data_IF_844245599440
#
_entry.id   IF_844245599440
#
_cell.length_a   1.000
_cell.length_b   1.000
_cell.length_c   1.000
_cell.angle_alpha   90.00
_cell.angle_beta   90.00
_cell.angle_gamma   90.00
#
_symmetry.space_group_name_H-M   'P 1'
#
loop_
_entity.id
_entity.type
_entity.pdbx_description
1 polymer ?
#
# COMPACT_ATOMS: atom_id res chain seq x y z
N UNK A 1 10.72 -29.52 -12.00
CA UNK A 1 11.27 -28.74 -12.97
C UNK A 1 12.24 -27.56 -12.42
N UNK A 2 13.32 -27.19 -12.18
CA UNK A 2 14.07 -26.11 -11.00
C UNK A 2 14.46 -24.96 -12.29
N UNK A 3 13.65 -23.95 -12.06
CA UNK A 3 14.30 -22.58 -13.04
C UNK A 3 14.79 -22.05 -11.99
N UNK A 4 16.33 -22.16 -12.25
CA UNK A 4 17.44 -20.99 -11.51
C UNK A 4 17.19 -20.14 -12.68
N UNK A 5 16.89 -18.81 -11.96
CA UNK A 5 17.07 -17.53 -11.97
C UNK A 5 18.41 -17.07 -11.64
N UNK A 6 19.48 -17.22 -12.09
CA UNK A 6 20.33 -16.17 -12.45
C UNK A 6 20.87 -15.25 -13.24
N UNK A 7 20.00 -13.49 -12.93
CA UNK A 7 20.39 -12.57 -13.44
C UNK A 7 21.50 -11.68 -12.85
N UNK A 8 22.84 -11.37 -13.13
CA UNK A 8 23.41 -10.65 -12.64
C UNK A 8 23.57 -9.55 -14.22
N UNK A 9 22.80 -8.43 -13.25
CA UNK A 9 23.04 -7.41 -14.30
C UNK A 9 23.93 -5.72 -14.03
N UNK A 10 25.08 -5.72 -15.06
CA UNK A 10 26.06 -4.72 -15.25
C UNK A 10 25.32 -3.50 -15.10
N UNK A 11 25.41 -2.78 -14.41
CA UNK A 11 25.34 -1.19 -13.96
C UNK A 11 24.72 -0.35 -15.59
N UNK A 12 23.59 0.16 -15.81
CA UNK A 12 23.30 0.84 -16.95
C UNK A 12 21.48 0.53 -17.16
N UNK A 13 20.79 -0.53 -16.41
CA UNK A 13 19.58 -0.92 -17.17
C UNK A 13 18.23 0.00 -18.01
N UNK A 14 18.12 0.18 -18.59
CA UNK A 14 16.51 0.06 -18.83
C UNK A 14 16.01 -0.87 -18.35
N UNK A 15 15.18 -0.40 -17.59
CA UNK A 15 13.72 -1.11 -16.64
C UNK A 15 13.39 -2.64 -17.11
N UNK A 16 14.10 -3.36 -16.99
CA UNK A 16 13.33 -4.84 -16.97
C UNK A 16 11.81 -5.22 -16.69
N UNK A 17 11.19 -5.68 -17.83
CA UNK A 17 9.91 -5.65 -17.47
C UNK A 17 9.84 -6.15 -16.19
N UNK A 18 8.45 -5.19 -15.72
CA UNK A 18 8.24 -5.73 -14.16
C UNK A 18 7.70 -6.33 -13.99
N UNK A 19 7.66 -7.98 -13.94
CA UNK A 19 6.58 -8.77 -13.66
C UNK A 19 5.86 -9.23 -12.18
N UNK A 20 5.68 -8.01 -11.74
CA UNK A 20 4.94 -7.60 -10.68
C UNK A 20 4.56 -6.09 -10.54
N UNK A 21 3.37 -5.99 -9.56
CA UNK A 21 2.53 -4.72 -9.12
C UNK A 21 3.70 -4.10 -8.24
N UNK A 22 3.90 -3.25 -8.97
CA UNK A 22 4.32 -1.83 -8.05
C UNK A 22 3.51 -0.71 -7.51
N UNK A 23 3.50 -1.14 -5.86
CA UNK A 23 2.59 -0.22 -5.24
C UNK A 23 2.87 0.99 -4.83
N UNK A 24 2.88 2.41 -4.93
CA UNK A 24 4.21 3.29 -4.54
C UNK A 24 3.48 3.84 -3.16
N UNK A 25 4.52 4.45 -2.28
CA UNK A 25 4.26 4.66 -0.90
C UNK A 25 5.27 5.41 -0.97
N UNK A 26 6.07 6.22 -0.07
CA UNK A 26 6.62 7.47 0.24
C UNK A 26 7.62 7.00 1.59
N UNK A 27 9.02 7.18 1.64
CA UNK A 27 10.11 7.28 2.69
C UNK A 27 10.75 8.34 2.60
N UNK A 28 10.63 9.49 3.81
CA UNK A 28 11.66 10.48 3.54
C UNK A 28 11.38 11.51 1.99
N UNK A 29 9.98 11.28 1.67
CA UNK A 29 10.32 12.46 0.29
C UNK A 29 10.54 11.25 -0.59
N UNK A 30 10.97 10.06 -0.52
CA UNK A 30 11.29 9.07 -1.63
C UNK A 30 9.98 8.49 -1.81
N UNK A 31 9.94 8.02 -3.10
CA UNK A 31 8.76 7.31 -3.36
C UNK A 31 9.41 5.88 -3.99
N UNK A 32 9.09 4.56 -3.12
CA UNK A 32 9.69 3.42 -3.13
C UNK A 32 8.57 2.20 -3.57
N UNK A 33 8.46 1.39 -3.92
CA UNK A 33 7.90 0.28 -3.92
C UNK A 33 7.16 -0.45 -2.33
N UNK A 34 6.54 -0.29 -2.50
CA UNK A 34 5.55 -0.96 -0.90
C UNK A 34 5.72 -2.59 -1.02
N UNK A 35 5.56 -3.18 -2.42
CA UNK A 35 5.04 -4.47 -2.23
C UNK A 35 6.68 -4.91 -2.25
N UNK A 36 7.48 -4.75 -2.88
CA UNK A 36 8.63 -5.00 -3.04
C UNK A 36 9.09 -4.67 -1.55
N UNK A 37 8.99 -3.91 -0.81
CA UNK A 37 9.47 -3.42 0.70
C UNK A 37 9.20 -4.59 1.41
N UNK A 38 7.37 -4.48 1.58
CA UNK A 38 7.17 -5.18 2.45
C UNK A 38 7.39 -6.95 2.25
N UNK A 39 7.25 -7.36 1.20
CA UNK A 39 7.29 -8.46 0.81
C UNK A 39 8.98 -9.22 0.58
N UNK A 40 9.46 -8.51 0.85
CA UNK A 40 11.33 -8.58 0.91
C UNK A 40 11.02 -9.84 2.56
N UNK A 41 11.47 -11.03 2.53
CA UNK A 41 11.99 -12.14 3.32
C UNK A 41 12.68 -11.75 4.50
N UNK A 42 13.28 -10.63 4.13
CA UNK A 42 14.27 -10.06 5.45
C UNK A 42 13.89 -9.69 6.93
N UNK A 43 12.17 -8.83 6.25
CA UNK A 43 11.24 -8.82 7.67
C UNK A 43 11.63 -9.76 8.53
N UNK A 44 11.75 -10.93 8.25
CA UNK A 44 10.82 -12.00 9.13
C UNK A 44 11.37 -12.86 9.47
N UNK A 45 13.11 -13.01 9.54
CA UNK A 45 14.27 -13.71 9.94
C UNK A 45 14.82 -13.60 11.29
N UNK A 46 15.07 -12.70 11.92
CA UNK A 46 15.65 -12.05 13.21
C UNK A 46 14.63 -11.76 13.94
N UNK A 47 13.28 -10.66 13.64
CA UNK A 47 12.84 -10.17 14.65
C UNK A 47 11.46 -10.73 15.37
N UNK A 48 11.01 -11.78 14.73
CA UNK A 48 9.30 -11.94 15.35
C UNK A 48 9.64 -13.81 15.15
N UNK A 49 9.91 -14.25 16.26
CA UNK A 49 9.87 -15.90 16.45
C UNK A 49 8.28 -16.60 16.72
N UNK A 50 7.78 -15.24 16.50
CA UNK A 50 5.94 -15.50 16.06
C UNK A 50 5.43 -14.71 15.20
N UNK A 51 5.10 -14.30 13.59
CA UNK A 51 4.68 -13.58 13.21
C UNK A 51 2.87 -14.00 13.76
N UNK A 52 2.27 -12.61 14.03
CA UNK A 52 0.47 -12.59 14.17
C UNK A 52 0.09 -13.09 12.97
N UNK A 53 -1.08 -12.69 12.95
CA UNK A 53 -1.62 -13.10 12.02
C UNK A 53 -2.18 -11.98 10.90
N UNK A 54 -1.85 -10.72 11.29
CA UNK A 54 -1.41 -9.39 10.82
C UNK A 54 -0.03 -9.56 9.73
N UNK A 55 0.90 -9.74 10.14
CA UNK A 55 1.95 -10.02 9.39
C UNK A 55 1.99 -10.71 8.23
N UNK A 56 1.17 -12.23 8.62
CA UNK A 56 0.95 -13.45 7.44
C UNK A 56 0.16 -12.43 6.83
N UNK A 57 -0.71 -11.85 6.61
CA UNK A 57 -1.52 -10.93 5.93
C UNK A 57 -0.70 -10.51 4.76
N UNK A 58 -0.28 -9.38 5.39
CA UNK A 58 1.06 -8.03 4.77
C UNK A 58 1.77 -9.40 3.80
N UNK A 59 2.44 -10.60 4.15
CA UNK A 59 3.65 -11.17 3.63
C UNK A 59 2.56 -11.76 2.42
N UNK A 60 1.49 -12.34 2.63
CA UNK A 60 0.76 -13.19 1.36
C UNK A 60 0.29 -12.06 0.52
N UNK A 61 -0.43 -10.97 1.10
CA UNK A 61 -0.78 -9.76 -0.17
C UNK A 61 0.32 -9.00 -0.95
N UNK A 62 1.41 -9.24 -0.07
CA UNK A 62 2.53 -8.96 -1.15
C UNK A 62 2.89 -9.80 -2.18
N UNK A 63 2.86 -11.13 -1.80
CA UNK A 63 2.94 -12.26 -2.37
C UNK A 63 2.41 -12.61 -3.84
N UNK A 64 1.19 -12.21 -3.55
CA UNK A 64 -0.19 -11.89 -4.59
C UNK A 64 0.85 -10.92 -5.49
N UNK A 65 0.85 -9.79 -5.30
CA UNK A 65 1.15 -8.62 -6.16
C UNK A 65 2.38 -9.18 -6.77
N UNK A 66 3.23 -9.69 -5.92
CA UNK A 66 4.25 -9.99 -6.82
C UNK A 66 4.43 -10.91 -7.98
N UNK A 67 3.01 -11.82 -7.68
CA UNK A 67 2.96 -12.77 -8.82
C UNK A 67 1.70 -12.12 -10.40
N UNK A 68 1.41 -11.15 -9.85
CA UNK A 68 0.71 -10.10 -10.74
C UNK A 68 1.06 -9.53 -11.81
N UNK A 69 0.51 -9.59 -12.90
CA UNK A 69 1.32 -8.95 -14.58
C UNK A 69 1.35 -7.63 -14.11
N UNK A 70 2.65 -7.08 -15.19
CA UNK A 70 2.85 -6.04 -15.02
C UNK A 70 2.34 -4.45 -14.86
N UNK A 71 1.81 -3.52 -13.38
CA UNK A 71 1.36 -2.53 -13.42
C UNK A 71 1.96 -1.73 -11.96
N UNK A 72 1.23 -0.30 -11.80
CA UNK A 72 1.84 0.75 -11.33
C UNK A 72 0.73 1.18 -10.90
N UNK A 73 0.22 0.86 -9.06
CA UNK A 73 -0.96 1.31 -8.86
C UNK A 73 -0.28 2.69 -8.01
N UNK A 74 -0.70 3.62 -8.10
CA UNK A 74 -0.03 4.84 -7.86
C UNK A 74 0.50 5.76 -8.88
N UNK A 75 1.87 6.25 -8.44
CA UNK A 75 2.40 6.92 -9.39
C UNK A 75 3.40 6.10 -10.42
N UNK A 76 2.77 6.59 -11.76
CA UNK A 76 3.25 5.72 -12.75
C UNK A 76 4.62 6.46 -13.53
N UNK A 77 4.67 7.73 -13.13
CA UNK A 77 6.24 8.52 -13.76
C UNK A 77 7.15 9.33 -13.10
N UNK A 78 7.42 8.32 -11.58
CA UNK A 78 8.10 8.56 -10.59
C UNK A 78 9.11 7.22 -10.88
N UNK A 79 10.36 7.72 -9.94
CA UNK A 79 11.67 6.32 -9.51
C UNK A 79 11.07 6.38 -8.29
N UNK A 80 10.37 4.88 -8.36
CA UNK A 80 10.56 3.87 -7.06
C UNK A 80 12.23 3.52 -7.16
N UNK A 81 12.73 4.19 -5.95
CA UNK A 81 14.42 4.15 -5.10
C UNK A 81 14.29 2.65 -4.65
N UNK A 82 15.35 2.14 -4.47
CA UNK A 82 15.36 1.17 -3.72
C UNK A 82 16.31 1.37 -2.44
N UNK A 83 15.30 1.27 -1.47
CA UNK A 83 16.08 1.43 0.02
C UNK A 83 16.94 0.80 0.47
N UNK A 84 18.20 1.49 1.42
CA UNK A 84 19.33 1.10 1.72
C UNK A 84 18.66 -0.08 2.85
N UNK A 85 19.87 -0.91 2.90
CA UNK A 85 19.66 -2.01 4.03
C UNK A 85 18.96 -1.43 5.32
N UNK A 86 19.94 -0.61 5.86
CA UNK A 86 19.33 0.58 6.79
C UNK A 86 18.14 0.99 6.87
N UNK A 87 17.34 1.80 5.60
CA UNK A 87 16.29 2.17 5.79
C UNK A 87 15.29 0.95 5.63
N UNK A 88 15.44 -0.18 5.23
CA UNK A 88 14.81 -1.21 5.35
C UNK A 88 14.74 -1.65 6.84
N UNK A 89 15.75 -2.08 7.32
CA UNK A 89 15.79 -2.39 8.83
C UNK A 89 14.78 -1.29 9.78
N UNK A 90 15.10 -0.76 9.63
CA UNK A 90 14.14 0.74 10.58
C UNK A 90 12.97 0.52 10.35
N UNK A 91 12.77 0.72 8.89
CA UNK A 91 10.92 0.76 8.83
C UNK A 91 10.68 -0.45 9.22
N UNK A 92 10.95 -1.56 9.13
CA UNK A 92 10.61 -3.52 9.29
C UNK A 92 10.86 -3.32 10.82
N UNK A 93 11.55 -2.51 11.84
CA UNK A 93 11.29 -2.44 13.23
C UNK A 93 10.79 -1.60 13.55
N UNK A 94 9.96 -0.33 12.54
CA UNK A 94 9.03 0.50 13.17
C UNK A 94 7.79 -0.08 12.83
N UNK A 95 7.73 -1.04 11.67
CA UNK A 95 6.36 -1.84 11.15
C UNK A 95 6.14 -2.99 12.34
N UNK A 96 7.11 -3.71 12.60
CA UNK A 96 7.05 -4.77 14.07
C UNK A 96 6.31 -4.24 15.45
N UNK A 97 6.94 -3.15 15.55
CA UNK A 97 6.43 -2.26 16.89
C UNK A 97 4.85 -1.43 16.98
N UNK A 98 4.65 -1.23 15.63
CA UNK A 98 3.73 -0.07 15.38
C UNK A 98 2.20 -0.72 14.79
N UNK A 99 1.38 -1.00 15.51
CA UNK A 99 0.31 -1.64 15.34
C UNK A 99 -0.70 -1.05 13.99
N UNK A 100 -0.80 0.43 14.26
CA UNK A 100 -1.02 1.70 13.80
C UNK A 100 -0.88 1.42 12.14
N UNK A 101 0.81 1.80 11.68
CA UNK A 101 1.37 1.18 10.47
C UNK A 101 1.32 -0.10 9.81
N UNK A 102 0.95 -0.75 10.56
CA UNK A 102 0.47 -2.26 10.16
C UNK A 102 -0.65 -1.94 9.49
N UNK A 103 -1.80 -2.00 10.23
CA UNK A 103 -2.77 -1.68 10.27
C UNK A 103 -3.20 -0.53 8.63
N UNK A 104 -2.43 0.17 8.54
CA UNK A 104 -2.14 0.69 7.58
C UNK A 104 -1.68 0.54 5.84
N UNK A 105 -0.41 -0.22 6.42
CA UNK A 105 -0.39 -1.02 4.81
C UNK A 105 -0.61 -2.03 4.68
N UNK A 106 -1.61 -2.70 5.56
CA UNK A 106 -2.36 -3.61 5.53
C UNK A 106 -3.49 -3.59 4.68
N UNK A 107 -4.46 -2.26 5.01
CA UNK A 107 -5.48 -1.83 4.27
C UNK A 107 -5.09 -1.19 2.84
N UNK A 108 -3.93 -0.67 3.00
CA UNK A 108 -3.60 -0.54 1.12
C UNK A 108 -3.50 -1.11 0.28
N UNK A 109 -2.77 -2.73 0.78
CA UNK A 109 -2.72 -3.71 0.33
C UNK A 109 -4.34 -4.55 -0.33
N UNK A 110 -4.93 -3.97 0.66
CA UNK A 110 -5.95 -5.02 0.91
C UNK A 110 -6.82 -3.90 -0.54
N UNK A 111 -7.13 -2.83 -0.21
CA UNK A 111 -7.99 -1.69 -0.96
C UNK A 111 -7.76 -2.54 -2.99
N UNK A 112 -6.25 -2.57 -2.84
CA UNK A 112 -5.70 -2.88 -4.08
C UNK A 112 -6.16 -3.94 -4.65
N UNK A 113 -5.72 -5.32 -3.59
CA UNK A 113 -6.94 -6.58 -3.95
C UNK A 113 -8.29 -7.07 -4.13
N UNK A 114 -9.06 -6.10 -3.15
CA UNK A 114 -10.35 -6.32 -3.48
C UNK A 114 -10.32 -5.51 -4.70
N UNK A 115 -10.10 -4.73 -5.23
CA UNK A 115 -10.46 -4.19 -6.37
C UNK A 115 -10.08 -5.40 -7.47
N UNK A 116 -8.68 -6.18 -7.41
CA UNK A 116 -8.99 -7.15 -8.42
C UNK A 116 -9.78 -8.29 -8.21
N UNK A 117 -10.16 -8.44 -7.08
CA UNK A 117 -11.26 -9.36 -6.75
C UNK A 117 -12.18 -8.83 -7.20
N UNK A 118 -12.21 -7.94 -7.68
CA UNK A 118 -13.87 -7.68 -8.45
C UNK A 118 -13.65 -7.63 -9.68
N UNK A 119 -12.86 -7.59 -10.17
CA UNK A 119 -12.44 -8.06 -11.91
C UNK A 119 -12.51 -9.04 -12.35
N UNK A 120 -11.69 -9.74 -11.00
CA UNK A 120 -11.53 -11.57 -11.44
C UNK A 120 -13.09 -11.62 -11.40
N UNK A 121 -13.93 -10.89 -10.53
CA UNK A 121 -15.69 -11.39 -10.18
C UNK A 121 -16.12 -11.02 -11.48
N UNK A 122 -15.96 -10.36 -12.14
CA UNK A 122 -16.98 -9.67 -13.60
C UNK A 122 -16.68 -10.61 -14.39
N UNK A 123 -15.34 -11.25 -14.66
CA UNK A 123 -14.71 -11.01 -15.48
C UNK A 123 -13.76 -12.81 -15.23
N UNK A 124 -14.23 -13.61 -15.43
CA UNK A 124 -13.19 -14.73 -14.64
C UNK A 124 -12.04 -15.17 -15.66
N UNK A 125 -12.04 -14.55 -16.60
CA UNK A 125 -11.03 -15.00 -17.25
C UNK A 125 -10.05 -14.15 -17.65
N UNK A 126 -9.96 -12.56 -16.58
CA UNK A 126 -9.18 -11.58 -16.38
C UNK A 126 -7.74 -12.08 -15.56
N UNK A 127 -7.70 -13.36 -14.48
CA UNK A 127 -6.89 -13.82 -14.55
C UNK A 127 -6.68 -15.01 -14.73
N UNK A 128 -5.38 -16.28 -14.02
CA UNK A 128 -5.71 -17.40 -14.14
C UNK A 128 -6.89 -17.77 -12.56
N UNK A 129 -7.27 -18.90 -12.65
CA UNK A 129 -7.56 -19.77 -11.79
C UNK A 129 -6.71 -19.68 -10.45
N UNK A 130 -6.36 -20.00 -10.21
CA UNK A 130 -5.08 -19.98 -9.12
C UNK A 130 -4.94 -18.68 -8.34
N UNK A 131 -4.59 -17.77 -9.18
CA UNK A 131 -4.41 -16.30 -9.15
C UNK A 131 -6.14 -16.37 -8.40
N UNK A 132 -6.98 -15.97 -8.69
CA UNK A 132 -8.06 -15.56 -8.55
C UNK A 132 -8.97 -16.07 -7.15
N UNK A 133 -8.29 -17.41 -6.98
CA UNK A 133 -8.94 -17.75 -5.51
C UNK A 133 -7.60 -17.51 -4.66
N UNK A 134 -6.59 -17.37 -4.67
CA UNK A 134 -5.81 -16.41 -3.73
C UNK A 134 -5.94 -14.98 -3.58
N UNK A 135 -6.32 -14.16 -4.25
CA UNK A 135 -6.78 -13.25 -4.56
C UNK A 135 -8.68 -13.01 -3.51
N UNK A 136 -9.17 -13.92 -3.68
CA UNK A 136 -10.41 -13.93 -3.09
C UNK A 136 -10.40 -14.01 -2.04
N UNK A 137 -9.34 -15.48 -1.72
CA UNK A 137 -9.15 -16.32 0.07
C UNK A 137 -8.20 -14.86 0.92
N UNK A 138 -7.86 -13.85 -0.12
CA UNK A 138 -6.99 -12.66 1.00
C UNK A 138 -8.27 -11.80 1.19
N UNK A 139 -9.33 -11.80 0.44
CA UNK A 139 -10.25 -10.64 0.91
C UNK A 139 -11.42 -10.89 1.66
N UNK A 140 -11.71 -12.75 2.00
CA UNK A 140 -12.40 -13.33 2.77
C UNK A 140 -11.65 -13.00 4.27
N UNK A 141 -10.56 -13.45 4.19
CA UNK A 141 -9.36 -12.84 5.14
C UNK A 141 -9.35 -11.70 5.60
N UNK A 142 -9.42 -10.68 5.40
CA UNK A 142 -9.50 -9.51 5.37
C UNK A 142 -11.08 -8.48 6.17
N UNK A 143 -12.37 -9.58 5.82
CA UNK A 143 -13.25 -9.23 6.14
C UNK A 143 -13.69 -10.16 7.70
N UNK A 144 -12.88 -11.39 7.88
CA UNK A 144 -13.33 -11.72 8.62
C UNK A 144 -12.13 -11.24 9.81
N UNK A 145 -11.55 -10.14 9.96
CA UNK A 145 -10.68 -9.27 10.51
C UNK A 145 -11.47 -8.10 11.25
N UNK A 146 -12.63 -8.11 10.38
CA UNK A 146 -13.39 -6.39 10.32
C UNK A 146 -12.91 -5.14 9.84
N UNK A 147 -11.38 -5.76 8.70
CA UNK A 147 -11.45 -4.96 8.04
C UNK A 147 -12.19 -4.89 6.23
N UNK A 148 -13.16 -5.68 6.48
CA UNK A 148 -14.15 -6.06 5.20
C UNK A 148 -14.94 -4.37 5.38
N UNK A 149 -15.00 -3.59 6.32
CA UNK A 149 -15.71 -2.22 5.84
C UNK A 149 -15.14 -1.59 4.67
N UNK A 150 -13.91 -1.87 4.11
CA UNK A 150 -13.50 -1.06 3.49
C UNK A 150 -14.64 -0.54 2.85
N UNK A 151 -14.33 0.98 1.77
CA UNK A 151 -15.69 0.92 1.57
C UNK A 151 -16.21 0.62 -0.04
N UNK A 152 -16.60 -0.18 -0.28
CA UNK A 152 -17.55 -1.32 -0.97
C UNK A 152 -18.16 -0.33 -2.43
N UNK A 153 -18.35 0.80 -1.75
CA UNK A 153 -18.96 2.09 -2.78
C UNK A 153 -18.36 2.50 -3.51
N UNK A 154 -17.31 2.26 -4.14
CA UNK A 154 -16.59 3.01 -4.78
C UNK A 154 -16.15 2.17 -6.02
N UNK A 155 -16.46 0.45 -6.14
CA UNK A 155 -15.98 -0.48 -6.87
C UNK A 155 -16.17 -0.18 -8.07
N UNK A 156 -16.42 1.01 -8.70
CA UNK A 156 -16.46 1.21 -10.31
C UNK A 156 -15.26 0.35 -11.17
N UNK A 157 -14.90 -0.85 -11.08
CA UNK A 157 -14.28 -1.49 -11.84
C UNK A 157 -15.20 -1.76 -13.50
N UNK A 158 -16.17 -1.33 -13.62
CA UNK A 158 -17.33 -1.44 -15.09
C UNK A 158 -16.70 -1.12 -16.15
N UNK A 159 -15.11 -0.75 -16.09
CA UNK A 159 -14.76 -0.70 -17.74
C UNK A 159 -13.57 -1.45 -17.58
N UNK A 160 -12.79 -2.09 -16.59
CA UNK A 160 -12.15 -3.36 -16.31
C UNK A 160 -12.26 -4.88 -16.41
N UNK A 161 -11.99 -4.79 -18.10
CA UNK A 161 -12.24 -6.37 -18.44
C UNK A 161 -10.68 -7.10 -18.43
N UNK A 162 -9.76 -6.47 -17.78
CA UNK A 162 -8.50 -7.33 -16.90
C UNK A 162 -7.93 -6.31 -16.16
N UNK A 163 -6.91 -6.96 -15.04
CA UNK A 163 -6.25 -6.36 -13.79
C UNK A 163 -5.44 -5.47 -14.48
N UNK A 164 -5.12 -5.43 -15.49
CA UNK A 164 -4.03 -4.47 -15.61
C UNK A 164 -4.50 -3.18 -16.60
N UNK A 165 -5.79 -2.89 -17.02
CA UNK A 165 -6.86 -2.08 -17.19
C UNK A 165 -7.33 -1.32 -16.06
N UNK A 166 -7.05 -2.06 -14.91
CA UNK A 166 -7.83 -1.35 -13.50
C UNK A 166 -6.82 0.34 -13.45
N UNK A 167 -7.62 0.80 -13.31
CA UNK A 167 -7.07 2.70 -12.71
C UNK A 167 -7.51 2.48 -11.19
N UNK A 168 -6.21 3.34 -10.93
CA UNK A 168 -6.52 4.01 -9.73
C UNK A 168 -6.68 5.15 -8.90
N UNK A 169 -7.00 5.84 -8.04
CA UNK A 169 -6.64 6.69 -7.76
C UNK A 169 -6.36 7.07 -6.09
N UNK A 170 -6.10 8.12 -5.75
CA UNK A 170 -5.62 8.59 -4.17
C UNK A 170 -6.56 8.67 -3.39
N UNK A 171 -6.79 7.82 -2.64
CA UNK A 171 -8.14 8.11 -2.08
C UNK A 171 -7.51 8.78 -0.22
N UNK A 172 -6.62 8.67 0.47
CA UNK A 172 -5.97 8.80 1.50
C UNK A 172 -4.45 8.80 0.99
N UNK A 173 -3.93 9.53 2.05
CA UNK A 173 -2.52 8.95 2.68
C UNK A 173 -1.98 9.71 3.54
N UNK A 174 -1.37 8.75 4.56
CA UNK A 174 -1.25 8.57 5.92
C UNK A 174 0.20 8.39 5.96
N UNK A 175 0.32 9.48 7.08
CA UNK A 175 1.77 9.78 7.77
C UNK A 175 2.44 9.31 8.47
N UNK A 176 2.93 8.13 8.64
CA UNK A 176 3.62 7.53 10.10
C UNK A 176 4.90 8.14 10.19
N UNK A 177 4.66 8.34 11.61
CA UNK A 177 6.07 8.76 11.97
C UNK A 177 6.99 7.60 12.13
N UNK A 178 8.72 7.46 11.96
CA UNK A 178 9.23 6.47 12.27
C UNK A 178 10.00 6.58 13.32
N UNK A 179 9.42 6.92 14.39
CA UNK A 179 10.45 7.93 15.86
C UNK A 179 11.39 6.48 16.49
N UNK A 180 12.23 6.81 17.03
CA UNK A 180 13.54 6.13 17.38
C UNK A 180 14.91 5.90 16.45
N UNK A 181 14.35 5.90 14.83
CA UNK A 181 15.44 5.29 13.85
C UNK A 181 16.24 6.75 13.65
N UNK A 182 17.54 6.17 12.62
CA UNK A 182 18.57 6.99 12.64
C UNK A 182 18.04 7.55 11.25
N UNK A 183 17.78 6.59 10.45
CA UNK A 183 17.81 7.00 8.60
C UNK A 183 16.26 7.27 8.46
N UNK A 184 15.18 6.37 8.58
CA UNK A 184 13.36 6.78 8.73
C UNK A 184 13.26 7.65 9.64
N UNK A 185 12.63 8.74 9.14
CA UNK A 185 11.86 9.56 10.30
C UNK A 185 10.54 9.57 9.87
N UNK A 186 9.75 9.48 8.83
CA UNK A 186 8.20 9.31 8.40
C UNK A 186 8.21 8.10 7.10
N UNK A 187 6.81 7.64 7.40
CA UNK A 187 6.92 7.08 6.10
C UNK A 187 5.30 7.26 5.32
N UNK A 188 4.70 7.62 4.48
CA UNK A 188 3.37 7.84 3.71
C UNK A 188 2.85 6.91 3.35
N UNK A 189 1.86 6.34 3.60
CA UNK A 189 1.14 4.72 3.00
C UNK A 189 0.00 5.35 2.72
N UNK A 190 0.14 5.03 1.33
CA UNK A 190 -1.25 5.79 0.41
C UNK A 190 -2.58 4.58 0.52
N UNK A 191 -3.78 5.09 -0.04
CA UNK A 191 -4.86 4.83 0.11
C UNK A 191 -5.66 4.66 -0.98
N UNK A 192 -5.50 3.43 -2.21
CA UNK A 192 -5.90 3.72 -3.55
C UNK A 192 -7.21 2.99 -3.93
N UNK A 193 -8.12 3.64 -4.49
CA UNK A 193 -9.42 3.03 -5.24
C UNK A 193 -9.86 3.35 -6.26
N UNK A 194 -10.14 2.11 -6.96
CA UNK A 194 -11.03 1.65 -8.07
C UNK A 194 -11.03 2.69 -8.61
N UNK A 195 -11.10 3.09 -10.73
CA UNK A 195 -11.59 4.31 -10.85
C UNK A 195 -11.27 4.16 -12.50
N UNK A 196 -12.44 4.88 -13.32
CA UNK A 196 -12.66 5.29 -14.40
C UNK A 196 -11.54 6.21 -15.15
N UNK A 197 -10.99 6.50 -14.34
CA UNK A 197 -10.02 7.86 -14.21
C UNK A 197 -9.06 7.36 -13.83
N UNK A 198 -7.47 7.98 -14.50
CA UNK A 198 -5.99 7.71 -14.12
C UNK A 198 -5.62 8.87 -13.30
N UNK A 199 -4.95 8.46 -12.33
CA UNK A 199 -4.26 9.52 -10.79
C UNK A 199 -3.66 10.46 -11.63
N UNK A 200 -3.93 11.10 -11.07
CA UNK A 200 -3.05 12.92 -11.54
C UNK A 200 -2.14 12.98 -10.65
N UNK A 201 -0.91 13.03 -10.59
CA UNK A 201 0.52 13.38 -10.03
C UNK A 201 -0.19 14.51 -8.63
N UNK A 202 -0.94 15.17 -9.50
CA UNK A 202 -1.34 16.61 -8.71
C UNK A 202 -2.11 16.11 -7.22
N UNK A 203 -3.01 15.08 -7.33
CA UNK A 203 -3.50 14.34 -5.76
C UNK A 203 -2.63 13.99 -4.82
N UNK A 204 -1.64 13.04 -5.52
CA UNK A 204 -0.21 13.33 -4.18
C UNK A 204 0.20 14.76 -3.30
N UNK A 205 0.52 15.50 -4.48
CA UNK A 205 1.05 16.42 -4.21
C UNK A 205 0.15 17.48 -3.08
N UNK A 206 -1.31 17.61 -3.27
CA UNK A 206 -2.34 17.86 -2.66
C UNK A 206 -1.95 17.36 -1.21
N UNK A 207 -2.16 16.01 -1.08
CA UNK A 207 -2.22 15.23 0.00
C UNK A 207 -0.79 15.67 0.88
N UNK A 208 0.15 15.93 0.37
CA UNK A 208 1.19 15.56 0.96
C UNK A 208 1.34 17.41 1.31
N UNK A 209 0.49 17.97 0.69
CA UNK A 209 0.58 19.59 1.65
C UNK A 209 -0.58 20.19 2.19
N UNK A 210 -1.35 19.52 2.55
CA UNK A 210 -2.23 18.95 3.80
C UNK A 210 -1.84 18.50 4.76
N UNK A 211 -1.12 17.38 4.74
CA UNK A 211 0.17 16.11 5.30
C UNK A 211 1.24 17.41 6.33
N UNK A 212 1.78 18.64 5.78
CA UNK A 212 2.98 19.27 5.98
C UNK A 212 2.43 20.64 7.00
N UNK A 213 1.28 20.71 7.14
CA UNK A 213 1.00 21.61 7.77
C UNK A 213 0.99 21.30 9.09
N UNK A 214 1.54 22.02 10.20
CA UNK A 214 2.41 21.25 11.76
C UNK A 214 1.23 20.05 12.51
N UNK A 215 1.63 19.18 13.12
CA UNK A 215 1.55 18.20 13.64
C UNK A 215 1.66 18.14 14.15
N UNK A 216 1.33 17.75 15.49
CA UNK A 216 2.27 17.31 16.85
C UNK A 216 2.98 16.48 16.52
N UNK A 217 4.24 16.49 17.08
CA UNK A 217 5.54 15.42 16.65
C UNK A 217 5.12 13.88 17.12
N UNK A 218 5.32 12.92 16.46
CA UNK A 218 4.59 11.68 17.03
C UNK A 218 3.49 10.90 16.63
N UNK A 219 2.76 12.20 15.91
CA UNK A 219 1.48 11.79 15.73
C UNK A 219 1.37 11.26 14.42
N UNK A 220 0.15 9.86 13.96
CA UNK A 220 -0.03 9.23 12.97
C UNK A 220 -1.21 10.95 11.86
N UNK A 221 -0.46 11.34 10.75
CA UNK A 221 -1.53 12.53 9.91
C UNK A 221 -2.20 11.52 9.26
N UNK A 222 -3.51 12.31 8.68
CA UNK A 222 -3.74 11.95 7.83
C UNK A 222 -4.78 12.32 7.07
N UNK A 223 -4.27 12.87 5.27
CA UNK A 223 -4.88 13.73 4.53
C UNK A 223 -6.15 12.98 4.02
N UNK A 224 -7.65 12.50 3.55
CA UNK A 224 -7.95 12.26 2.93
C UNK A 224 -9.12 12.98 2.03
N UNK A 225 -9.07 12.40 0.52
CA UNK A 225 -10.14 12.90 0.04
C UNK A 225 -11.78 13.15 0.04
N UNK A 226 -12.41 14.04 0.65
CA UNK A 226 -13.90 13.77 0.65
C UNK A 226 -14.62 14.86 -0.48
N UNK A 227 -15.52 14.41 -0.91
CA UNK A 227 -16.17 15.52 -1.73
C UNK A 227 -15.42 16.04 -3.05
N UNK A 228 -13.94 15.50 -3.49
CA UNK A 228 -13.12 15.92 -4.24
C UNK A 228 -12.28 17.27 -3.35
N UNK A 229 -12.38 17.33 -2.22
CA UNK A 229 -11.53 18.30 -1.81
C UNK A 229 -10.93 17.35 -0.49
N UNK A 230 -9.34 17.60 -0.01
CA UNK A 230 -8.71 17.17 0.69
C UNK A 230 -9.00 17.69 2.04
N UNK A 231 -9.08 16.86 3.51
CA UNK A 231 -9.11 17.53 4.00
C UNK A 231 -8.14 16.76 5.30
N UNK A 232 -7.22 17.03 6.25
CA UNK A 232 -6.23 16.68 7.45
C UNK A 232 -7.57 16.06 8.60
N UNK A 233 -7.22 15.35 8.51
CA UNK A 233 -7.63 14.25 9.84
C UNK A 233 -6.51 13.96 10.82
N UNK A 234 -6.81 14.09 12.29
CA UNK A 234 -5.94 13.14 13.24
C UNK A 234 -6.50 11.80 12.83
N UNK A 235 -5.99 11.03 13.55
CA UNK A 235 -6.18 9.77 13.93
C UNK A 235 -5.81 9.44 15.53
N UNK A 236 -6.42 9.63 16.26
CA UNK A 236 -6.54 9.20 17.76
C UNK A 236 -6.54 7.58 18.06
N UNK A 237 -5.44 6.92 18.34
CA UNK A 237 -5.86 5.57 18.47
C UNK A 237 -5.88 5.70 20.04
N UNK A 238 -7.03 5.16 20.74
CA UNK A 238 -7.43 4.85 22.10
C UNK A 238 -7.73 3.45 22.15
N UNK A 239 -6.57 2.55 22.81
CA UNK A 239 -6.34 1.15 23.44
C UNK A 239 -7.43 0.48 23.29
N UNK A 240 -8.07 -0.13 21.99
CA UNK A 240 -9.01 -1.03 21.31
C UNK A 240 -9.88 -0.75 20.87
N UNK A 241 -9.37 0.89 19.58
CA UNK A 241 -10.66 0.94 18.85
C UNK A 241 -10.37 2.59 18.18
N UNK A 242 -10.08 2.40 17.01
CA UNK A 242 -9.95 3.52 16.46
C UNK A 242 -10.72 4.45 16.65
N UNK A 243 -10.72 5.91 16.60
CA UNK A 243 -11.10 6.54 16.52
C UNK A 243 -10.69 7.84 15.72
N UNK A 244 -11.18 8.01 14.78
CA UNK A 244 -10.90 9.43 13.73
C UNK A 244 -11.37 10.62 13.97
N UNK A 245 -11.05 11.82 14.52
CA UNK A 245 -11.32 13.13 14.79
C UNK A 245 -11.06 13.81 13.49
N UNK A 246 -12.01 14.22 12.86
CA UNK A 246 -11.76 15.62 11.79
C UNK A 246 -11.38 16.58 12.65
N UNK A 247 -10.01 17.24 11.99
CA UNK A 247 -9.65 18.42 12.15
C UNK A 247 -10.69 19.16 11.22
N UNK A 248 -11.03 20.16 11.67
CA UNK A 248 -12.36 21.12 10.95
C UNK A 248 -11.68 21.80 10.02
N UNK A 249 -12.23 22.42 8.73
CA UNK A 249 -11.70 22.23 7.24
C UNK A 249 -11.16 23.72 7.08
N UNK A 250 -9.43 23.66 7.27
CA UNK A 250 -8.58 24.83 7.09
C UNK A 250 -9.50 25.60 5.91
N UNK A 251 -9.96 26.50 5.64
CA UNK A 251 -10.72 27.69 4.90
C UNK A 251 -9.49 27.90 4.13
#
# INVERSE_FOLDING_TARGET
MRCLRNVNALSGATREALARVIMTFEVNGKYADLVETFGSAGLWNEASKTLDEFDELVVDGCGILMDMPDMVVGLKNVDHVQLSTEELEELHAAFGRRREFRAHVLVALGDCLCAFAEVARQHPDAMPEAMRDRVRAFANALDSHGLGDLPKAALSSEHATRVEDQKFVLRRLVRCPVEAEKHVKTCSVPTYVASASEMILDEWTKAEAILSNPVPQGSVCVAEKMNNTWVANEVIWLEGDVTVRAKHPVL
#
